data_IF_436339757136
#
_entry.id   IF_436339757136
#
_cell.length_a   1.000
_cell.length_b   1.000
_cell.length_c   1.000
_cell.angle_alpha   90.00
_cell.angle_beta   90.00
_cell.angle_gamma   90.00
#
_symmetry.space_group_name_H-M   'P 1'
#
loop_
_entity.id
_entity.type
_entity.pdbx_description
1 polymer ?
#
# COMPACT_ATOMS: atom_id res chain seq x y z
N UNK A 1 7.01 6.45 35.45
CA UNK A 1 7.44 6.03 34.41
C UNK A 1 7.78 4.03 34.64
N UNK A 2 7.53 3.61 34.98
CA UNK A 2 7.53 2.04 35.39
C UNK A 2 6.10 1.74 35.04
N UNK A 3 4.79 1.80 35.48
CA UNK A 3 3.32 1.93 34.68
C UNK A 3 3.53 2.10 32.91
N UNK A 4 4.39 2.69 32.38
CA UNK A 4 4.14 2.64 31.01
C UNK A 4 4.81 1.48 30.38
N UNK A 5 5.69 0.91 30.95
CA UNK A 5 6.34 0.21 30.39
C UNK A 5 5.91 -1.10 30.62
N UNK A 6 5.42 -1.37 31.50
CA UNK A 6 4.29 -2.49 31.72
C UNK A 6 2.98 -2.71 30.72
N UNK A 7 2.48 -1.35 30.50
CA UNK A 7 1.41 -1.74 29.83
C UNK A 7 1.89 -1.89 28.40
N UNK A 8 2.85 -1.23 27.60
CA UNK A 8 3.50 -1.71 26.70
C UNK A 8 4.12 -2.89 26.03
N UNK A 9 4.85 -3.94 27.46
CA UNK A 9 5.23 -5.05 27.55
C UNK A 9 3.93 -6.20 27.50
N UNK A 10 2.72 -5.91 27.99
CA UNK A 10 1.79 -6.55 27.93
C UNK A 10 0.70 -6.58 26.72
N UNK A 11 1.00 -5.23 26.35
CA UNK A 11 0.51 -4.69 24.95
C UNK A 11 1.38 -5.60 23.60
N UNK A 12 2.60 -5.76 24.19
CA UNK A 12 3.15 -6.32 22.99
C UNK A 12 3.02 -8.22 23.06
N UNK A 13 3.13 -8.73 24.48
CA UNK A 13 2.98 -9.81 24.77
C UNK A 13 1.79 -10.53 24.61
N UNK A 14 0.51 -9.40 24.25
CA UNK A 14 -0.53 -9.94 23.87
C UNK A 14 -0.82 -10.08 22.19
N UNK A 15 0.31 -8.76 21.62
CA UNK A 15 0.09 -9.09 19.74
C UNK A 15 0.65 -10.44 19.17
N UNK A 16 1.99 -10.71 20.46
CA UNK A 16 2.60 -12.42 20.33
C UNK A 16 2.30 -13.27 19.90
N UNK A 17 1.10 -13.59 21.42
CA UNK A 17 0.51 -14.41 21.66
C UNK A 17 -0.30 -14.50 20.50
N UNK A 18 -1.18 -13.81 20.38
CA UNK A 18 -2.21 -13.58 19.39
C UNK A 18 -1.86 -14.03 17.86
N UNK A 19 -0.52 -13.76 17.08
CA UNK A 19 -0.19 -14.24 16.51
C UNK A 19 0.76 -15.58 15.87
N UNK A 20 1.01 -15.94 17.41
CA UNK A 20 1.49 -17.11 17.49
C UNK A 20 0.24 -18.27 17.83
N UNK A 21 -0.97 -18.06 18.19
CA UNK A 21 -2.09 -19.03 18.12
C UNK A 21 -2.78 -18.87 16.55
N UNK A 22 -2.05 -18.14 16.01
CA UNK A 22 -3.09 -17.99 14.94
C UNK A 22 -1.73 -19.14 13.33
N UNK A 23 -0.89 -19.72 14.07
CA UNK A 23 -0.09 -20.20 13.55
C UNK A 23 0.29 -22.20 13.69
N UNK A 24 -0.60 -22.57 15.02
CA UNK A 24 -0.19 -23.87 15.44
C UNK A 24 -1.30 -24.82 14.89
N UNK A 25 -2.25 -24.51 14.14
CA UNK A 25 -3.01 -25.67 13.36
C UNK A 25 -2.87 -26.04 11.99
N UNK A 26 -1.96 -27.44 11.99
CA UNK A 26 -2.03 -28.11 10.95
C UNK A 26 -2.76 -28.79 10.15
N UNK A 27 -4.15 -28.40 9.72
CA UNK A 27 -4.95 -29.27 8.89
C UNK A 27 -6.47 -28.52 8.86
N UNK A 28 -7.00 -26.95 9.63
CA UNK A 28 -8.30 -26.60 9.37
C UNK A 28 -7.86 -25.10 9.65
N UNK A 29 -6.77 -24.74 8.75
CA UNK A 29 -6.81 -23.08 8.62
C UNK A 29 -7.71 -22.05 7.92
N UNK A 30 -8.90 -21.81 8.10
CA UNK A 30 -9.42 -20.84 7.42
C UNK A 30 -8.80 -19.18 7.14
N UNK A 31 -8.53 -18.30 6.54
CA UNK A 31 -7.88 -17.07 6.93
C UNK A 31 -6.44 -17.90 6.58
N UNK A 32 -5.75 -18.06 5.37
CA UNK A 32 -4.95 -18.05 4.63
C UNK A 32 -5.28 -17.25 2.95
N UNK A 33 -6.40 -16.17 2.90
CA UNK A 33 -5.87 -16.00 1.62
C UNK A 33 -4.91 -15.59 0.72
N UNK A 34 -5.73 -15.13 -0.44
CA UNK A 34 -4.32 -14.87 -0.93
C UNK A 34 -4.32 -13.87 -2.03
N UNK A 35 -3.64 -12.52 -2.27
CA UNK A 35 -4.07 -11.41 -2.86
C UNK A 35 -2.75 -11.28 -4.10
N UNK A 36 -2.66 -11.42 -5.10
CA UNK A 36 -1.51 -11.31 -5.89
C UNK A 36 -1.13 -9.82 -6.08
N UNK A 37 -1.51 -8.88 -5.80
CA UNK A 37 -1.54 -7.51 -5.98
C UNK A 37 -1.98 -6.54 -4.86
N UNK A 38 -1.13 -6.73 -3.61
CA UNK A 38 -1.72 -6.18 -2.47
C UNK A 38 -0.49 -4.99 -2.01
N UNK A 39 -0.77 -4.10 -0.98
CA UNK A 39 -0.10 -3.19 -0.30
C UNK A 39 0.67 -3.97 0.93
N UNK A 40 1.77 -3.88 1.08
CA UNK A 40 2.67 -4.58 2.34
C UNK A 40 2.35 -3.72 3.37
N UNK A 41 1.98 -3.62 4.39
CA UNK A 41 1.41 -3.07 5.63
C UNK A 41 3.35 -3.15 6.52
N UNK A 42 4.14 -2.19 7.26
CA UNK A 42 5.04 -1.83 7.85
C UNK A 42 4.77 -1.01 9.13
N UNK A 43 5.72 -1.04 9.71
CA UNK A 43 5.92 -0.34 10.92
C UNK A 43 7.36 0.31 10.66
N UNK A 44 7.65 1.45 10.46
CA UNK A 44 9.02 1.92 10.17
C UNK A 44 9.47 3.29 10.97
N UNK A 45 10.64 3.28 11.26
CA UNK A 45 11.86 4.54 11.74
C UNK A 45 12.90 4.61 10.80
N UNK A 46 13.09 6.25 10.73
CA UNK A 46 14.40 6.43 9.32
C UNK A 46 14.66 8.07 9.41
N UNK A 47 15.42 8.41 8.65
CA UNK A 47 15.56 9.41 8.27
C UNK A 47 15.69 10.23 7.59
N UNK A 48 15.80 11.66 7.11
CA UNK A 48 15.29 12.73 5.87
C UNK A 48 13.39 13.00 6.08
N UNK A 49 13.50 14.39 6.18
CA UNK A 49 12.64 14.97 6.22
C UNK A 49 12.38 15.50 6.16
N UNK A 50 11.17 16.78 5.60
CA UNK A 50 11.21 18.04 4.93
C UNK A 50 11.18 18.97 5.83
N UNK A 51 11.72 20.07 5.33
CA UNK A 51 11.93 21.02 6.15
C UNK A 51 10.82 21.85 7.27
N UNK A 52 9.76 20.66 7.34
CA UNK A 52 8.67 21.48 8.03
C UNK A 52 8.11 20.92 9.30
N UNK A 53 8.48 19.39 8.99
CA UNK A 53 7.60 18.39 10.29
C UNK A 53 8.96 17.17 10.33
N UNK A 54 8.95 16.77 11.63
CA UNK A 54 10.35 15.61 11.73
C UNK A 54 9.61 14.65 12.19
N UNK A 55 9.45 13.72 11.02
CA UNK A 55 8.76 12.31 11.22
C UNK A 55 9.74 11.19 11.92
N UNK A 56 9.76 10.25 13.40
CA UNK A 56 9.84 10.05 14.13
C UNK A 56 9.69 8.66 14.01
N UNK A 57 8.38 8.17 13.40
CA UNK A 57 7.62 6.70 13.32
C UNK A 57 7.25 7.21 12.02
N UNK A 58 6.62 5.38 11.31
CA UNK A 58 5.59 5.76 10.50
C UNK A 58 5.33 4.49 10.13
N UNK A 59 3.50 4.39 10.26
CA UNK A 59 3.19 3.09 10.08
C UNK A 59 2.05 2.86 9.42
N UNK A 60 1.98 1.06 8.48
CA UNK A 60 0.94 1.74 7.27
C UNK A 60 -0.06 0.25 7.87
N UNK A 61 -0.60 0.00 8.73
CA UNK A 61 -1.38 -1.25 8.97
C UNK A 61 -2.44 -1.23 7.98
N UNK A 62 -2.21 -2.09 7.10
CA UNK A 62 -2.48 -2.66 5.56
C UNK A 62 -3.13 -3.84 6.49
N UNK A 63 -5.08 -3.88 5.91
CA UNK A 63 -5.82 -5.00 6.26
C UNK A 63 -6.71 -5.50 4.68
N UNK A 64 -6.87 -6.76 4.48
CA UNK A 64 -7.94 -7.18 3.59
C UNK A 64 -9.02 -8.04 4.42
N UNK A 65 -9.83 -7.93 4.04
CA UNK A 65 -11.37 -8.45 4.23
C UNK A 65 -11.60 -9.22 2.79
N UNK A 66 -11.37 -10.59 2.83
CA UNK A 66 -12.35 -11.19 2.14
C UNK A 66 -13.55 -11.37 2.10
N UNK A 67 -14.45 -11.21 0.77
CA UNK A 67 -15.90 -11.82 0.66
C UNK A 67 -15.44 -12.66 -0.34
N UNK A 68 -14.91 -13.41 -1.19
CA UNK A 68 -14.91 -14.20 -1.63
C UNK A 68 -13.25 -13.99 -1.89
N UNK A 69 -12.58 -15.52 -2.42
CA UNK A 69 -11.55 -15.76 -2.53
C UNK A 69 -11.37 -17.28 -2.98
N UNK A 70 -11.47 -17.67 -4.51
CA UNK A 70 -11.19 -18.65 -4.80
C UNK A 70 -9.68 -19.22 -6.02
N UNK A 71 -9.15 -17.72 -5.65
CA UNK A 71 -7.27 -17.69 -5.65
C UNK A 71 -6.58 -19.12 -5.71
N UNK A 72 -6.26 -19.19 -4.62
CA UNK A 72 -5.59 -20.35 -4.28
C UNK A 72 -6.08 -22.09 -4.76
N UNK A 73 -7.52 -22.49 -4.96
CA UNK A 73 -7.73 -23.37 -6.05
C UNK A 73 -8.04 -23.43 -6.95
N UNK A 74 -7.95 -22.32 -7.78
CA UNK A 74 -7.96 -22.25 -8.93
C UNK A 74 -6.30 -22.02 -9.41
N UNK A 75 -5.87 -21.61 -8.98
CA UNK A 75 -4.36 -22.05 -8.97
C UNK A 75 -3.60 -23.32 -8.83
N UNK A 76 -4.73 -24.45 -8.08
CA UNK A 76 -3.89 -25.64 -7.53
C UNK A 76 -4.55 -26.36 -8.37
N UNK A 77 -5.61 -26.18 -9.50
CA UNK A 77 -6.16 -27.13 -10.79
C UNK A 77 -5.48 -27.25 -11.54
N UNK A 78 -5.76 -28.51 -12.21
CA UNK A 78 -4.53 -28.60 -13.35
C UNK A 78 -5.26 -28.64 -14.41
N UNK A 79 -6.57 -27.88 -14.77
CA UNK A 79 -7.29 -27.04 -15.59
C UNK A 79 -6.53 -25.44 -15.54
N UNK A 80 -6.43 -24.80 -16.30
CA UNK A 80 -6.49 -23.24 -16.58
C UNK A 80 -8.08 -22.73 -16.22
N UNK A 81 -7.62 -22.09 -15.54
CA UNK A 81 -9.40 -21.83 -14.71
C UNK A 81 -8.64 -20.47 -14.04
N UNK A 82 -9.66 -19.51 -14.32
CA UNK A 82 -9.30 -18.06 -13.75
C UNK A 82 -9.71 -18.15 -11.91
N UNK A 83 -8.82 -17.71 -11.18
CA UNK A 83 -9.47 -17.62 -10.11
C UNK A 83 -9.40 -15.90 -9.78
N UNK A 84 -10.63 -15.87 -8.54
CA UNK A 84 -11.49 -14.39 -8.45
C UNK A 84 -11.75 -14.21 -7.03
N UNK A 85 -10.95 -12.86 -6.44
CA UNK A 85 -10.89 -12.59 -5.31
C UNK A 85 -12.54 -10.99 -5.11
N UNK A 86 -12.81 -10.92 -4.39
CA UNK A 86 -13.70 -9.75 -4.11
C UNK A 86 -13.35 -9.77 -2.58
N UNK A 87 -12.85 -8.00 -2.27
CA UNK A 87 -12.53 -7.79 -0.83
C UNK A 87 -12.54 -6.40 -0.28
N UNK A 88 -12.45 -6.19 0.99
CA UNK A 88 -12.44 -4.88 1.24
C UNK A 88 -11.10 -4.53 1.73
N UNK A 89 -10.49 -3.25 1.87
CA UNK A 89 -9.05 -2.99 1.63
C UNK A 89 -9.19 -1.87 2.85
N UNK A 90 -8.61 -2.07 3.83
CA UNK A 90 -8.22 -0.75 4.77
C UNK A 90 -6.86 -0.39 4.92
N UNK A 91 -6.50 1.03 4.20
CA UNK A 91 -4.93 0.77 4.31
C UNK A 91 -4.36 2.13 5.24
N UNK A 92 -4.69 2.75 6.58
CA UNK A 92 -4.31 3.90 7.14
C UNK A 92 -2.75 4.09 7.02
N UNK A 93 -2.20 5.26 7.17
CA UNK A 93 -0.65 5.76 7.16
C UNK A 93 -0.53 6.41 8.32
N UNK A 94 -0.51 6.30 9.40
CA UNK A 94 -0.08 7.48 10.77
C UNK A 94 1.51 7.49 10.46
N UNK A 95 1.76 8.79 10.57
CA UNK A 95 3.31 9.68 11.18
C UNK A 95 2.84 9.75 13.08
N UNK A 96 4.22 9.83 13.34
CA UNK A 96 4.36 10.32 14.73
C UNK A 96 5.43 11.03 14.49
N UNK A 97 5.80 12.19 14.66
CA UNK A 97 6.25 13.78 14.47
C UNK A 97 6.83 14.05 16.08
N UNK A 98 8.12 14.73 16.12
CA UNK A 98 9.00 15.21 17.19
C UNK A 98 7.89 16.39 17.67
N UNK A 99 7.13 16.62 17.86
CA UNK A 99 6.15 17.81 18.89
C UNK A 99 5.53 17.31 20.41
N UNK A 100 5.46 18.24 21.48
CA UNK A 100 5.00 17.80 22.44
C UNK A 100 3.87 18.14 22.34
N UNK A 101 3.00 16.84 22.80
CA UNK A 101 1.30 16.73 23.29
C UNK A 101 0.73 16.08 22.12
N UNK A 102 0.62 16.26 20.98
CA UNK A 102 0.19 16.07 19.72
C UNK A 102 1.21 15.47 18.47
N UNK A 103 1.55 14.26 18.74
CA UNK A 103 2.47 13.78 17.75
C UNK A 103 1.81 13.28 16.63
N UNK A 104 0.96 12.94 16.29
CA UNK A 104 -0.07 12.63 15.33
C UNK A 104 -0.95 13.34 15.04
N UNK A 105 -0.27 14.16 13.25
CA UNK A 105 -1.03 15.12 12.82
C UNK A 105 -1.97 14.50 11.34
N UNK A 106 -3.00 14.93 10.71
CA UNK A 106 -3.66 14.73 9.61
C UNK A 106 -3.12 13.49 8.86
N UNK A 107 -3.66 12.34 9.46
CA UNK A 107 -3.78 10.82 9.38
C UNK A 107 -4.13 10.15 7.85
N UNK A 108 -3.84 9.24 7.47
CA UNK A 108 -4.06 8.92 5.84
C UNK A 108 -5.09 7.87 6.09
N UNK A 109 -6.41 8.14 5.13
CA UNK A 109 -6.95 6.85 5.25
C UNK A 109 -7.20 6.43 4.05
N UNK A 110 -6.93 4.97 3.69
CA UNK A 110 -7.70 4.96 1.92
C UNK A 110 -8.48 3.18 2.53
N UNK A 111 -9.74 3.28 1.87
CA UNK A 111 -10.38 2.41 1.96
C UNK A 111 -11.35 1.98 0.51
N UNK A 112 -11.26 0.60 0.39
CA UNK A 112 -11.20 0.09 -0.92
C UNK A 112 -12.49 -1.44 -0.93
N UNK A 113 -13.71 -1.51 -1.82
CA UNK A 113 -13.67 -2.09 -2.43
C UNK A 113 -12.95 -2.90 -3.76
N UNK A 114 -12.56 -3.84 -3.38
CA UNK A 114 -11.61 -4.42 -4.68
C UNK A 114 -11.84 -5.97 -5.37
N UNK A 115 -12.10 -5.77 -6.87
CA UNK A 115 -11.56 -7.31 -7.31
C UNK A 115 -10.37 -7.71 -7.59
N UNK A 116 -9.88 -8.83 -8.09
CA UNK A 116 -8.55 -9.46 -8.67
C UNK A 116 -9.06 -10.51 -9.38
N UNK A 117 -8.72 -10.72 -10.27
CA UNK A 117 -8.93 -12.40 -11.19
C UNK A 117 -6.89 -12.80 -11.84
N UNK A 118 -6.97 -13.71 -11.63
CA UNK A 118 -5.80 -13.96 -11.75
C UNK A 118 -5.61 -15.28 -12.71
N UNK A 119 -4.82 -16.08 -13.76
CA UNK A 119 -4.95 -16.87 -14.63
C UNK A 119 -3.93 -17.57 -14.50
N UNK A 120 -3.78 -18.91 -14.21
CA UNK A 120 -2.33 -19.60 -14.72
C UNK A 120 -2.26 -19.91 -16.19
N UNK A 121 -0.80 -19.51 -16.55
CA UNK A 121 -0.58 -19.56 -17.99
C UNK A 121 0.30 -20.81 -18.25
N UNK A 122 0.56 -21.34 -19.20
CA UNK A 122 1.03 -22.57 -19.60
C UNK A 122 2.39 -22.93 -19.48
N UNK A 123 3.07 -21.63 -19.02
CA UNK A 123 4.49 -22.26 -18.57
C UNK A 123 4.54 -21.79 -16.49
N UNK A 124 2.90 -21.33 -16.27
CA UNK A 124 3.39 -21.68 -14.84
C UNK A 124 3.80 -19.96 -13.95
N UNK A 125 3.35 -19.61 -15.32
CA UNK A 125 3.57 -18.03 -14.71
C UNK A 125 2.69 -17.44 -14.76
N UNK A 126 1.88 -16.57 -14.00
CA UNK A 126 0.44 -15.58 -13.47
C UNK A 126 0.31 -14.54 -14.10
N UNK A 127 -0.77 -14.15 -14.76
CA UNK A 127 -1.51 -13.02 -15.10
C UNK A 127 -2.62 -12.82 -14.03
N UNK A 128 -2.09 -11.36 -13.82
CA UNK A 128 -3.60 -11.04 -12.65
C UNK A 128 -4.12 -10.12 -12.99
N UNK A 129 -4.82 -9.41 -13.46
CA UNK A 129 -6.04 -8.09 -13.04
C UNK A 129 -6.50 -7.96 -11.97
N UNK A 130 -6.73 -6.28 -11.44
CA UNK A 130 -7.46 -5.74 -10.39
C UNK A 130 -8.31 -4.44 -10.57
N UNK A 131 -9.38 -4.32 -9.96
CA UNK A 131 -9.97 -2.73 -9.88
C UNK A 131 -10.08 -2.48 -8.45
N UNK A 132 -9.89 -1.87 -7.80
CA UNK A 132 -10.20 -0.68 -6.56
C UNK A 132 -11.22 0.21 -6.85
N UNK A 133 -12.00 0.62 -6.28
CA UNK A 133 -12.84 1.90 -6.03
C UNK A 133 -12.94 2.26 -4.66
N UNK A 134 -12.79 3.68 -4.19
CA UNK A 134 -12.97 3.69 -2.74
C UNK A 134 -12.34 5.17 -2.23
N UNK A 135 -12.21 5.37 -1.09
CA UNK A 135 -12.01 6.90 -1.12
C UNK A 135 -11.01 7.10 0.09
N UNK A 136 -10.58 8.55 -0.22
CA UNK A 136 -8.40 8.68 0.48
C UNK A 136 -8.92 9.71 1.09
N UNK A 137 -8.82 9.64 1.90
CA UNK A 137 -8.84 11.32 3.34
C UNK A 137 -8.12 11.28 4.27
N UNK A 138 -8.14 12.28 5.41
CA UNK A 138 -7.40 12.17 6.53
C UNK A 138 -8.40 12.65 7.62
N UNK A 139 -9.56 13.01 7.48
CA UNK A 139 -10.68 13.02 8.60
C UNK A 139 -10.70 14.96 9.52
N UNK A 140 -9.87 15.21 8.78
CA UNK A 140 -9.84 17.16 9.34
C UNK A 140 -10.57 17.68 8.68
N UNK A 141 -10.93 18.90 9.06
CA UNK A 141 -11.98 19.84 9.10
C UNK A 141 -11.62 21.32 8.37
N UNK A 142 -9.99 21.43 8.59
CA UNK A 142 -9.93 23.07 8.32
C UNK A 142 -9.67 23.06 7.20
N UNK A 143 -9.86 24.05 6.56
CA UNK A 143 -9.17 24.83 5.43
C UNK A 143 -7.64 23.90 4.86
N UNK A 144 -7.27 23.65 3.87
CA UNK A 144 -5.60 23.21 3.65
C UNK A 144 -4.61 24.01 3.22
N UNK A 145 -5.19 25.33 3.50
CA UNK A 145 -4.38 26.49 4.00
C UNK A 145 -4.53 27.49 4.82
N UNK A 146 -4.76 27.22 5.69
CA UNK A 146 -5.60 27.49 6.51
C UNK A 146 -5.73 27.10 8.05
N UNK A 147 -5.78 27.35 9.28
CA UNK A 147 -6.01 26.90 10.63
C UNK A 147 -6.80 27.76 11.18
N UNK A 148 -7.77 28.75 10.27
CA UNK A 148 -8.29 30.13 11.21
C UNK A 148 -9.65 29.05 10.24
N UNK A 149 -9.80 29.27 9.27
CA UNK A 149 -10.98 28.60 8.60
C UNK A 149 -11.46 27.41 8.31
N UNK A 150 -12.68 27.28 8.41
CA UNK A 150 -13.25 25.61 8.30
C UNK A 150 -12.87 25.20 6.58
N UNK A 151 -12.58 23.92 6.52
CA UNK A 151 -13.00 23.42 4.69
C UNK A 151 -14.18 24.02 4.43
N UNK A 152 -14.04 24.28 3.09
CA UNK A 152 -15.21 24.79 2.65
C UNK A 152 -16.12 26.13 2.87
N UNK A 153 -15.34 27.36 3.91
CA UNK A 153 -15.79 28.49 3.85
C UNK A 153 -15.78 29.24 2.72
N UNK A 154 -16.08 30.61 2.70
CA UNK A 154 -16.29 31.48 1.98
C UNK A 154 -14.75 31.72 1.56
N UNK A 155 -14.27 31.96 2.66
CA UNK A 155 -12.98 32.65 3.28
C UNK A 155 -12.09 31.09 2.89
N UNK A 156 -11.86 30.24 2.98
CA UNK A 156 -11.44 29.35 2.27
C UNK A 156 -10.79 29.39 1.31
N UNK A 157 -12.27 28.80 0.47
CA UNK A 157 -12.43 28.55 -0.97
C UNK A 157 -11.35 29.79 -1.43
N UNK A 158 -11.64 31.37 -1.07
CA UNK A 158 -10.97 32.48 -1.73
C UNK A 158 -9.54 32.31 -1.87
N UNK A 159 -8.66 31.37 -0.68
CA UNK A 159 -7.47 31.17 -0.83
C UNK A 159 -7.16 30.53 -1.99
N UNK A 160 -7.53 29.52 -2.83
CA UNK A 160 -7.76 29.07 -3.85
C UNK A 160 -7.42 29.88 -5.09
N UNK A 161 -8.23 31.14 -5.11
CA UNK A 161 -8.03 32.13 -6.40
C UNK A 161 -6.74 32.58 -6.20
N UNK A 162 -6.59 32.74 -5.30
CA UNK A 162 -5.12 33.61 -4.92
C UNK A 162 -3.64 32.52 -5.37
N UNK A 163 -3.81 31.32 -5.74
CA UNK A 163 -3.12 30.36 -6.64
C UNK A 163 -2.54 30.64 -7.64
N UNK A 164 -1.17 31.01 -7.74
CA UNK A 164 -0.54 30.81 -9.18
C UNK A 164 0.61 29.64 -9.18
N UNK A 165 1.02 29.50 -10.07
CA UNK A 165 1.75 29.01 -10.93
C UNK A 165 3.20 29.34 -10.15
N UNK A 166 3.60 30.25 -9.89
CA UNK A 166 4.80 30.44 -8.85
C UNK A 166 4.63 30.42 -7.36
N UNK A 167 3.17 30.04 -7.10
CA UNK A 167 2.92 29.87 -5.31
C UNK A 167 4.15 28.57 -4.28
N UNK A 168 4.43 28.65 -3.41
CA UNK A 168 4.76 27.86 -2.88
C UNK A 168 3.87 26.89 -1.86
N UNK A 169 3.49 25.83 -2.43
CA UNK A 169 2.28 25.48 -1.45
C UNK A 169 2.71 24.85 -0.50
N UNK A 170 3.80 24.58 -0.53
CA UNK A 170 4.09 23.81 0.60
C UNK A 170 4.81 24.33 1.93
N UNK A 171 4.96 25.74 1.55
CA UNK A 171 5.21 26.73 2.84
C UNK A 171 3.46 26.97 3.25
N UNK A 172 2.61 26.93 2.70
CA UNK A 172 0.77 27.57 2.89
C UNK A 172 0.23 26.62 3.24
N UNK A 173 0.68 25.69 3.51
CA UNK A 173 -0.04 23.80 4.10
C UNK A 173 -0.71 24.22 5.55
N UNK A 174 -1.48 23.65 5.71
CA UNK A 174 -1.86 23.40 7.04
C UNK A 174 -1.96 22.32 7.50
N UNK A 175 -0.69 21.87 8.20
CA UNK A 175 -0.25 20.83 8.52
C UNK A 175 -0.61 20.34 9.73
N UNK A 176 -1.62 20.90 10.64
CA UNK A 176 -2.03 20.54 11.82
C UNK A 176 -3.60 20.16 11.33
N UNK A 177 -4.15 20.57 10.60
CA UNK A 177 -5.74 20.35 10.46
C UNK A 177 -6.32 20.63 9.20
N UNK A 178 -5.64 20.68 8.23
CA UNK A 178 -5.67 20.84 6.80
C UNK A 178 -6.72 19.68 6.15
N UNK A 179 -7.75 19.66 5.74
CA UNK A 179 -8.73 18.71 5.16
C UNK A 179 -7.65 18.12 3.64
N UNK A 180 -8.29 16.87 3.92
CA UNK A 180 -7.87 16.04 2.37
C UNK A 180 -8.66 15.04 2.11
N UNK A 181 -9.90 15.24 1.18
CA UNK A 181 -10.43 14.21 0.99
C UNK A 181 -10.77 14.15 -0.84
N UNK A 182 -10.59 12.67 -0.79
CA UNK A 182 -10.98 12.25 -2.52
C UNK A 182 -11.71 10.48 -2.89
N UNK A 183 -12.72 10.34 -3.63
CA UNK A 183 -12.62 9.51 -4.13
C UNK A 183 -11.57 8.86 -5.63
N UNK A 184 -11.30 7.41 -5.41
CA UNK A 184 -10.64 7.12 -6.57
C UNK A 184 -10.92 5.71 -7.13
N UNK A 185 -10.41 5.59 -8.40
CA UNK A 185 -10.39 3.98 -8.90
C UNK A 185 -9.44 4.11 -9.74
N UNK A 186 -8.97 2.57 -9.24
CA UNK A 186 -7.19 1.98 -9.36
C UNK A 186 -7.87 0.66 -10.08
N UNK A 187 -6.98 0.63 -11.36
CA UNK A 187 -7.24 -0.44 -12.48
C UNK A 187 -5.56 -1.11 -12.19
N UNK A 188 -4.99 -2.18 -12.25
CA UNK A 188 -3.85 -2.73 -12.06
C UNK A 188 -3.79 -4.26 -12.95
N UNK A 189 -2.50 -4.24 -13.21
CA UNK A 189 -2.30 -5.55 -14.58
C UNK A 189 -1.06 -5.84 -13.92
N UNK A 190 -0.69 -7.79 -13.16
CA UNK A 190 0.38 -7.81 -12.97
C UNK A 190 0.76 -9.04 -13.63
N UNK A 191 1.56 -9.31 -14.32
CA UNK A 191 2.73 -10.59 -14.76
C UNK A 191 3.68 -10.89 -13.86
N UNK A 192 3.59 -12.27 -13.41
CA UNK A 192 4.15 -13.02 -12.36
C UNK A 192 5.08 -13.86 -13.16
N UNK A 193 6.26 -13.92 -13.32
CA UNK A 193 7.15 -15.44 -13.92
C UNK A 193 7.54 -15.94 -12.26
N UNK A 194 7.42 -17.64 -12.74
CA UNK A 194 7.81 -18.25 -11.45
C UNK A 194 8.83 -18.98 -11.64
N UNK A 195 9.50 -19.51 -10.56
CA UNK A 195 10.31 -20.91 -11.03
C UNK A 195 10.19 -21.61 -9.77
N UNK A 196 9.91 -22.95 -9.44
CA UNK A 196 9.08 -23.88 -8.71
C UNK A 196 10.12 -24.52 -8.53
N UNK A 197 10.58 -25.29 -7.07
CA UNK A 197 11.11 -26.30 -6.85
C UNK A 197 10.67 -27.93 -7.02
N UNK A 198 11.02 -28.83 -6.88
CA UNK A 198 10.23 -30.16 -6.75
C UNK A 198 8.98 -30.44 -5.82
N UNK A 199 9.09 -29.45 -4.90
CA UNK A 199 7.79 -29.72 -4.34
C UNK A 199 6.73 -28.93 -4.81
N UNK A 200 6.79 -27.95 -5.49
CA UNK A 200 6.23 -26.57 -6.22
C UNK A 200 6.21 -25.68 -5.68
N UNK A 201 7.29 -25.32 -4.75
CA UNK A 201 7.21 -24.41 -4.00
C UNK A 201 7.76 -23.21 -4.46
N UNK A 202 7.23 -22.17 -4.89
CA UNK A 202 8.27 -20.69 -5.36
C UNK A 202 9.58 -20.69 -5.01
N UNK A 203 10.83 -20.77 -5.60
CA UNK A 203 11.53 -20.41 -5.54
C UNK A 203 12.04 -19.08 -5.65
N UNK A 204 12.08 -18.69 -7.03
CA UNK A 204 12.23 -17.47 -7.30
C UNK A 204 11.02 -16.88 -8.18
N UNK A 205 10.67 -15.58 -7.95
CA UNK A 205 9.30 -14.73 -9.03
C UNK A 205 9.43 -13.28 -9.38
N UNK A 206 9.55 -12.99 -10.34
CA UNK A 206 9.17 -11.86 -10.92
C UNK A 206 8.15 -11.08 -11.33
N UNK A 207 7.82 -10.04 -10.51
CA UNK A 207 6.16 -9.47 -10.49
C UNK A 207 6.68 -8.28 -10.87
N UNK A 208 5.51 -7.64 -12.25
CA UNK A 208 5.45 -6.65 -12.54
C UNK A 208 4.21 -6.33 -12.54
N UNK A 209 4.16 -5.15 -12.07
CA UNK A 209 3.06 -4.51 -11.81
C UNK A 209 2.66 -3.49 -12.55
N UNK A 210 1.36 -2.81 -13.30
CA UNK A 210 1.72 -1.86 -13.88
C UNK A 210 -0.03 -1.04 -13.76
N UNK A 211 -0.08 -0.12 -12.75
CA UNK A 211 -1.61 0.34 -12.49
C UNK A 211 -1.81 1.90 -13.29
N UNK A 212 -3.46 1.83 -13.31
CA UNK A 212 -3.81 3.47 -13.39
C UNK A 212 -4.51 3.67 -12.73
N UNK A 213 -4.47 5.33 -11.90
CA UNK A 213 -5.67 5.87 -10.62
C UNK A 213 -6.14 6.81 -11.49
N UNK A 214 -7.24 7.25 -11.37
CA UNK A 214 -8.30 8.08 -11.25
C UNK A 214 -8.83 8.99 -10.44
N UNK A 215 -8.44 9.78 -9.30
CA UNK A 215 -9.49 10.50 -8.83
C UNK A 215 -10.40 11.76 -9.51
N UNK A 216 -11.72 11.44 -8.55
CA UNK A 216 -12.87 11.88 -9.16
C UNK A 216 -13.56 11.76 -7.92
N UNK A 217 -15.40 12.41 -8.05
CA UNK A 217 -16.11 12.61 -7.24
C UNK A 217 -17.19 11.69 -7.03
N UNK A 218 -16.79 10.41 -7.75
CA UNK A 218 -17.71 8.97 -7.45
C UNK A 218 -17.24 8.11 -6.28
N UNK A 219 -18.11 8.02 -5.04
CA UNK A 219 -17.55 6.53 -4.17
C UNK A 219 -18.09 5.70 -4.87
N UNK A 220 -17.22 4.50 -4.56
CA UNK A 220 -17.20 3.49 -5.19
C UNK A 220 -18.17 3.57 -6.72
N UNK A 221 -17.30 4.80 -7.41
CA UNK A 221 -17.84 5.10 -9.33
C UNK A 221 -19.09 5.25 -9.62
N UNK A 222 -19.91 5.40 -8.04
CA UNK A 222 -21.32 5.34 -8.67
C UNK A 222 -22.24 6.40 -7.84
N UNK A 223 -21.66 7.02 -6.31
CA UNK A 223 -22.35 7.76 -5.41
C UNK A 223 -21.85 8.78 -5.73
N UNK A 224 -22.40 10.28 -5.60
CA UNK A 224 -22.10 11.28 -5.56
C UNK A 224 -21.52 12.36 -4.05
N UNK A 225 -21.11 11.79 -3.39
CA UNK A 225 -20.24 11.95 -1.91
C UNK A 225 -19.10 11.19 -1.81
N UNK A 226 -18.44 12.72 -0.33
CA UNK A 226 -16.97 11.83 -0.04
C UNK A 226 -16.26 13.26 -0.66
N UNK A 227 -17.04 14.67 0.19
CA UNK A 227 -15.40 15.93 -0.06
C UNK A 227 -14.44 15.80 -1.28
N UNK A 228 -15.39 15.60 -2.37
CA UNK A 228 -13.97 16.16 -3.53
C UNK A 228 -14.17 17.42 -3.62
N UNK A 229 -12.61 18.01 -3.58
CA UNK A 229 -12.74 19.23 -3.57
C UNK A 229 -11.83 19.09 -5.45
N UNK A 230 -12.42 20.18 -6.01
CA UNK A 230 -12.03 20.54 -7.31
C UNK A 230 -11.08 21.27 -7.44
N UNK A 231 -10.85 21.94 -7.16
CA UNK A 231 -9.35 22.94 -6.59
C UNK A 231 -8.37 21.92 -6.48
N UNK A 232 -8.53 21.30 -5.75
CA UNK A 232 -7.49 20.33 -4.36
C UNK A 232 -6.90 19.71 -6.05
N UNK A 233 -7.48 18.95 -6.76
CA UNK A 233 -7.61 18.44 -7.98
C UNK A 233 -6.41 19.00 -9.01
N UNK A 234 -6.97 19.68 -9.39
CA UNK A 234 -6.05 21.13 -10.30
C UNK A 234 -4.42 21.23 -9.17
N UNK A 235 -4.11 20.84 -8.28
CA UNK A 235 -2.97 21.11 -7.61
C UNK A 235 -2.43 19.49 -7.29
N UNK A 236 -3.53 18.24 -6.97
CA UNK A 236 -2.56 17.29 -7.17
C UNK A 236 -2.21 16.37 -7.88
N UNK A 237 -3.50 16.69 -9.43
CA UNK A 237 -3.61 16.00 -10.54
C UNK A 237 -4.82 14.89 -10.53
N UNK A 238 -5.36 14.34 -11.38
CA UNK A 238 -6.26 13.79 -11.92
C UNK A 238 -5.68 12.23 -11.89
N UNK A 239 -4.78 12.58 -12.64
CA UNK A 239 -4.18 11.00 -12.73
C UNK A 239 -3.08 10.41 -12.55
N UNK A 240 -2.97 9.23 -12.05
CA UNK A 240 -1.73 8.71 -11.52
C UNK A 240 -1.18 7.43 -12.17
N UNK A 241 -0.10 7.18 -12.73
CA UNK A 241 0.52 5.82 -13.14
C UNK A 241 1.13 5.15 -12.24
N UNK A 242 1.37 4.11 -12.10
CA UNK A 242 2.39 3.45 -11.17
C UNK A 242 2.75 2.44 -11.60
N UNK A 243 4.23 1.90 -11.79
CA UNK A 243 4.98 0.97 -12.42
C UNK A 243 5.74 0.20 -10.93
N UNK A 244 5.45 -1.03 -10.88
CA UNK A 244 6.15 -1.49 -9.58
C UNK A 244 6.70 -3.09 -10.25
N UNK A 245 7.84 -2.94 -9.84
CA UNK A 245 8.85 -4.38 -10.13
C UNK A 245 9.16 -5.03 -8.16
N UNK A 246 9.14 -6.26 -8.20
CA UNK A 246 9.20 -6.84 -7.39
C UNK A 246 10.20 -8.49 -7.97
N UNK A 247 11.28 -8.67 -6.95
CA UNK A 247 12.01 -9.99 -7.29
C UNK A 247 11.73 -10.15 -6.11
N UNK A 248 11.48 -11.93 -6.05
CA UNK A 248 11.43 -12.19 -4.48
C UNK A 248 12.31 -13.63 -4.74
N UNK A 249 13.30 -14.29 -3.95
CA UNK A 249 14.22 -15.09 -4.18
C UNK A 249 14.37 -16.02 -2.79
N UNK A 250 14.79 -16.77 -2.73
CA UNK A 250 15.25 -17.77 -1.29
C UNK A 250 16.48 -18.10 -1.04
N UNK A 251 17.46 -17.53 0.04
CA UNK A 251 18.81 -18.11 0.41
C UNK A 251 18.73 -19.01 1.49
N UNK A 252 19.30 -19.96 1.07
CA UNK A 252 19.33 -20.50 2.59
C UNK A 252 18.04 -21.04 3.23
N UNK A 253 17.63 -20.73 4.37
CA UNK A 253 16.45 -20.75 5.31
C UNK A 253 15.56 -19.37 5.28
N UNK A 254 16.27 -18.48 4.49
CA UNK A 254 15.57 -17.20 4.35
C UNK A 254 15.10 -16.38 3.02
N UNK A 255 14.30 -16.33 3.43
CA UNK A 255 12.87 -15.62 1.87
C UNK A 255 13.67 -13.97 2.07
N UNK A 256 14.31 -13.44 0.68
CA UNK A 256 14.02 -11.80 0.62
C UNK A 256 13.50 -11.53 -0.93
N UNK A 257 13.45 -10.35 -0.77
CA UNK A 257 12.98 -9.64 -1.63
C UNK A 257 13.70 -8.07 -2.14
N UNK A 258 13.39 -7.68 -3.42
CA UNK A 258 13.69 -6.18 -3.93
C UNK A 258 12.63 -5.91 -4.54
N UNK A 259 12.14 -4.36 -4.47
CA UNK A 259 11.43 -3.81 -4.50
C UNK A 259 11.87 -2.30 -5.62
N UNK A 260 10.89 -1.87 -6.62
CA UNK A 260 11.52 -0.53 -7.00
C UNK A 260 9.99 -0.07 -7.46
N UNK A 261 9.40 0.85 -6.93
CA UNK A 261 8.18 1.37 -7.11
C UNK A 261 8.23 3.02 -7.79
N UNK A 262 7.35 3.25 -9.05
CA UNK A 262 7.41 4.51 -9.57
C UNK A 262 5.72 5.05 -9.53
N UNK A 263 5.48 6.21 -9.25
CA UNK A 263 4.79 6.67 -9.46
C UNK A 263 4.87 8.07 -9.64
N UNK A 264 3.71 8.43 -10.88
CA UNK A 264 3.57 9.40 -11.52
C UNK A 264 2.09 10.22 -11.50
N UNK A 265 2.66 11.55 -11.62
CA UNK A 265 1.16 12.55 -11.80
C UNK A 265 1.48 13.54 -12.96
N UNK A 266 0.89 13.20 -13.99
CA UNK A 266 1.63 14.15 -15.54
C UNK A 266 0.36 15.07 -15.34
N UNK A 267 -0.51 15.71 -14.54
CA UNK A 267 -1.10 16.46 -14.40
C UNK A 267 -1.61 17.52 -13.23
N UNK A 268 0.15 17.50 -12.49
CA UNK A 268 -0.20 18.41 -11.50
C UNK A 268 0.13 20.02 -11.80
N UNK A 269 -0.34 20.85 -10.73
CA UNK A 269 -0.11 22.28 -10.47
C UNK A 269 1.56 22.53 -10.53
N UNK A 270 2.53 23.53 -11.10
CA UNK A 270 3.75 23.72 -11.04
C UNK A 270 4.84 23.27 -9.68
N UNK A 271 3.99 23.62 -8.70
CA UNK A 271 4.42 23.64 -7.21
C UNK A 271 4.15 22.40 -6.09
N UNK A 272 3.66 20.96 -6.89
CA UNK A 272 3.47 19.63 -6.91
C UNK A 272 4.30 19.12 -8.00
N UNK A 273 4.85 18.06 -6.73
CA UNK A 273 5.97 16.86 -7.36
C UNK A 273 5.60 15.59 -8.09
N UNK A 274 5.67 16.16 -9.22
CA UNK A 274 4.88 14.87 -10.32
C UNK A 274 5.68 13.54 -10.16
N UNK A 275 6.64 13.00 -9.38
CA UNK A 275 6.80 11.47 -9.23
C UNK A 275 7.18 11.24 -8.15
N UNK A 276 7.17 9.97 -7.41
CA UNK A 276 7.60 9.40 -6.55
C UNK A 276 8.51 8.10 -7.04
N UNK A 277 9.47 7.82 -6.02
CA UNK A 277 10.51 6.49 -6.46
C UNK A 277 10.37 5.85 -5.17
N UNK A 278 10.10 4.90 -4.70
CA UNK A 278 10.21 3.87 -3.41
C UNK A 278 11.27 2.58 -3.94
N UNK A 279 11.96 2.59 -3.37
CA UNK A 279 13.32 1.36 -3.36
C UNK A 279 13.06 0.60 -2.46
N UNK A 280 13.18 -0.73 -2.39
CA UNK A 280 12.71 -1.42 -0.79
C UNK A 280 14.10 -2.73 -0.96
N UNK A 281 14.39 -3.06 -0.05
CA UNK A 281 14.74 -4.29 0.27
C UNK A 281 14.11 -5.29 1.78
N UNK A 282 13.41 -6.25 1.80
CA UNK A 282 13.04 -7.01 2.51
C UNK A 282 13.83 -8.41 2.99
N UNK A 283 13.91 -8.60 4.34
CA UNK A 283 14.37 -9.89 4.63
C UNK A 283 13.16 -10.84 5.40
N UNK A 284 13.22 -12.10 5.40
CA UNK A 284 12.09 -13.22 5.64
C UNK A 284 13.05 -13.74 6.44
N UNK A 285 13.53 -13.71 7.92
CA UNK A 285 14.00 -15.25 8.41
C UNK A 285 13.57 -16.16 8.85
N UNK A 286 13.89 -17.52 8.29
CA UNK A 286 12.92 -18.92 8.65
C UNK A 286 12.13 -19.07 7.56
N UNK A 287 11.85 -17.93 6.54
CA UNK A 287 10.52 -18.01 5.62
C UNK A 287 9.14 -17.44 6.52
N UNK A 288 9.41 -16.58 7.46
CA UNK A 288 8.07 -16.51 8.16
C UNK A 288 7.36 -14.91 7.19
N UNK A 289 6.34 -14.68 7.55
CA UNK A 289 5.40 -13.75 7.04
C UNK A 289 6.13 -12.79 7.46
N UNK A 290 6.92 -12.72 9.04
CA UNK A 290 7.18 -11.31 9.63
C UNK A 290 8.86 -11.70 8.88
N UNK A 291 8.95 -10.06 8.63
CA UNK A 291 10.24 -9.50 7.77
C UNK A 291 10.96 -8.10 8.34
N UNK A 292 11.98 -7.99 7.77
CA UNK A 292 13.00 -6.69 8.23
C UNK A 292 13.10 -5.85 6.88
N UNK A 293 12.23 -4.84 6.76
CA UNK A 293 12.50 -4.14 5.59
C UNK A 293 13.55 -2.69 5.70
N UNK A 294 14.37 -2.31 4.68
CA UNK A 294 15.19 -1.38 4.48
C UNK A 294 14.52 -1.11 2.85
N UNK A 295 14.00 0.59 3.17
CA UNK A 295 13.21 1.50 2.26
C UNK A 295 13.91 3.03 1.57
N UNK A 296 14.24 3.12 0.57
CA UNK A 296 14.50 4.29 0.36
C UNK A 296 13.36 4.93 -0.29
N UNK A 297 12.67 6.26 -0.34
CA UNK A 297 12.06 7.05 -0.56
C UNK A 297 12.30 8.30 -1.19
N UNK A 298 11.88 8.56 -2.55
CA UNK A 298 12.33 10.27 -3.07
C UNK A 298 11.38 10.65 -3.65
N UNK A 299 11.55 11.83 -4.02
CA UNK A 299 10.06 12.53 -4.98
C UNK A 299 9.26 12.69 -3.71
N UNK A 300 7.65 13.56 -4.44
CA UNK A 300 6.73 13.41 -3.79
C UNK A 300 6.11 12.96 -2.32
N UNK A 301 5.89 13.25 -0.93
CA UNK A 301 5.40 12.69 -0.13
C UNK A 301 3.84 12.54 -0.51
N UNK A 302 3.66 11.15 0.07
CA UNK A 302 1.90 10.36 -0.28
C UNK A 302 1.21 10.51 1.14
N UNK A 303 1.32 11.52 2.16
CA UNK A 303 0.91 11.79 3.21
C UNK A 303 -0.15 12.54 3.45
N UNK A 304 -1.08 12.59 2.08
CA UNK A 304 -2.31 13.13 2.15
C UNK A 304 -2.12 14.75 1.43
N UNK A 305 -0.66 15.24 1.45
CA UNK A 305 -0.37 16.82 1.69
C UNK A 305 -0.56 17.05 0.34
N UNK A 306 -1.35 16.77 -0.42
CA UNK A 306 -1.36 17.49 -2.31
C UNK A 306 -0.11 17.07 -3.23
N UNK A 307 0.54 16.04 -2.81
CA UNK A 307 1.79 16.00 -3.12
C UNK A 307 3.10 17.40 -3.44
N UNK A 308 2.61 18.21 -2.23
CA UNK A 308 3.78 19.10 -2.70
C UNK A 308 4.77 19.16 -1.81
N UNK A 309 5.45 18.35 -1.31
CA UNK A 309 6.78 18.22 0.09
C UNK A 309 7.65 16.64 -1.58
N UNK A 310 8.51 17.59 -1.35
CA UNK A 310 10.02 16.59 -1.92
C UNK A 310 11.08 16.41 -1.26
N UNK A 311 10.96 15.29 -0.53
CA UNK A 311 12.36 15.13 0.37
C UNK A 311 12.47 13.48 0.12
N UNK A 312 14.12 13.37 0.48
CA UNK A 312 14.66 11.96 0.55
C UNK A 312 14.59 11.34 1.77
N UNK A 313 13.92 10.34 1.95
CA UNK A 313 13.39 9.45 3.00
C UNK A 313 14.18 7.98 3.26
N UNK A 314 15.36 7.88 4.01
CA UNK A 314 16.04 6.06 4.28
C UNK A 314 14.83 5.56 5.69
N UNK A 315 14.48 4.33 5.76
CA UNK A 315 13.83 4.20 6.64
C UNK A 315 14.08 2.72 6.72
N UNK A 316 13.84 1.73 8.09
CA UNK A 316 14.26 0.90 8.58
C UNK A 316 12.84 0.24 9.40
N UNK A 317 12.07 -1.06 8.69
CA UNK A 317 10.83 -1.30 9.45
C UNK A 317 11.06 -2.53 9.71
N UNK A 318 9.58 -3.41 10.18
CA UNK A 318 9.21 -4.37 10.70
C UNK A 318 8.26 -4.41 9.11
N UNK A 319 8.06 -5.16 8.85
CA UNK A 319 6.47 -5.64 7.88
C UNK A 319 6.14 -7.28 7.69
N UNK A 320 5.11 -7.36 7.32
CA UNK A 320 4.45 -9.10 7.51
C UNK A 320 3.97 -9.05 5.85
N UNK A 321 4.25 -10.25 5.54
CA UNK A 321 3.24 -10.79 4.55
C UNK A 321 2.57 -11.39 4.35
N UNK A 322 1.36 -10.65 4.51
CA UNK A 322 -0.07 -11.71 4.66
C UNK A 322 -0.35 -12.60 3.72
N UNK A 323 -0.03 -12.62 2.57
CA UNK A 323 0.65 -13.76 1.11
C UNK A 323 1.55 -14.28 0.87
N UNK A 324 2.02 -15.10 2.16
CA UNK A 324 3.29 -16.05 1.81
C UNK A 324 3.44 -16.59 0.38
N UNK A 325 4.16 -17.18 -0.14
CA UNK A 325 4.12 -18.23 -1.21
C UNK A 325 3.35 -19.69 -0.78
N UNK A 326 2.77 -19.99 -1.76
CA UNK A 326 1.86 -21.55 -1.16
C UNK A 326 2.62 -22.35 -2.43
N UNK A 327 2.33 -23.38 -2.63
CA UNK A 327 2.58 -24.68 -2.99
C UNK A 327 1.85 -24.75 -4.33
N UNK A 328 2.07 -25.12 -5.64
CA UNK A 328 1.44 -24.18 -6.33
C UNK A 328 1.22 -25.79 -7.84
N UNK A 329 0.44 -26.49 -8.13
CA UNK A 329 0.82 -27.71 -8.37
C UNK A 329 1.16 -27.46 -10.38
N UNK A 330 2.38 -27.13 -10.67
CA UNK A 330 2.62 -26.89 -12.38
C UNK A 330 2.44 -27.80 -13.02
N UNK A 331 1.87 -27.50 -14.62
CA UNK A 331 2.36 -27.95 -15.39
C UNK A 331 2.92 -29.02 -15.95
N UNK A 332 4.31 -28.86 -15.89
CA UNK A 332 5.82 -29.69 -16.54
C UNK A 332 5.17 -31.56 -15.41
N UNK A 333 5.02 -31.47 -14.23
CA UNK A 333 4.72 -32.77 -13.66
C UNK A 333 3.39 -33.53 -14.10
N UNK A 334 2.78 -32.82 -14.80
CA UNK A 334 1.37 -33.26 -14.85
C UNK A 334 1.05 -34.36 -16.85
N UNK A 335 3.18 -34.20 -16.90
CA UNK A 335 2.89 -35.35 -18.06
C UNK A 335 3.55 -36.88 -17.98
N UNK A 336 2.90 -37.92 -17.81
CA UNK A 336 3.05 -38.93 -17.31
C UNK A 336 4.69 -39.79 -17.86
N UNK A 337 5.84 -39.47 -16.99
CA UNK A 337 6.87 -40.57 -17.38
C UNK A 337 6.76 -41.92 -18.21
N UNK A 338 6.26 -41.82 -19.14
CA UNK A 338 6.19 -43.08 -20.23
C UNK A 338 7.33 -43.42 -19.13
N UNK A 339 7.20 -45.07 -19.01
CA UNK A 339 8.39 -45.45 -18.65
C UNK A 339 9.14 -45.82 -19.85
N UNK A 340 10.25 -45.75 -20.20
CA UNK A 340 11.03 -46.38 -20.85
C UNK A 340 11.03 -48.31 -20.56
#
# INVERSE_FOLDING_TARGET
>A
MQNNLQFTLVLFVLLITNISQAQNNRSSNGFKDYFPIAERPFLAAGTGNNPYEKILLEAKPVVYYSIYNDIRDALNRDTIVAGDAIYLSIQPHLRIYDENSKPVKTPSYKAFIGWQSIIKTKNNNFLTAAIETGHYSNGQSKSAFSEEFEDNSDESSALYDDITDDTDLAVLLNRSSGNFSTNLTRVSLNYRINTFDESNYPLRSHSFTLAYQLYHNRFLGAFQFGGYNPEDIDIYGRHQIESWYEFTAHFKKMRYSLSQRVFLHPDVHPSAVIYRSETSATLYPWDTDLGFMARFNFGYDDYNYRFVDNYPRFSISLTWDWFTPFVVKPRKLQVPKERE
#
